data_IF_312193953662
#
_entry.id   IF_312193953662
#
_cell.length_a   1.000
_cell.length_b   1.000
_cell.length_c   1.000
_cell.angle_alpha   90.00
_cell.angle_beta   90.00
_cell.angle_gamma   90.00
#
_symmetry.space_group_name_H-M   'P 1'
#
loop_
_entity.id
_entity.type
_entity.pdbx_description
1 polymer ?
#
# COMPACT_ATOMS: atom_id res chain seq x y z
N UNK A 1 -25.14 -10.89 -11.71
CA UNK A 1 -26.79 -11.19 -10.90
C UNK A 1 -26.60 -10.72 -9.78
N UNK A 2 -25.58 -11.15 -9.03
CA UNK A 2 -25.98 -11.39 -7.24
C UNK A 2 -26.13 -9.73 -7.11
N UNK A 3 -25.48 -8.64 -7.22
CA UNK A 3 -26.01 -7.45 -6.91
C UNK A 3 -28.08 -7.54 -6.87
N UNK A 4 -28.46 -7.87 -7.93
CA UNK A 4 -29.90 -7.49 -8.64
C UNK A 4 -30.52 -8.62 -7.30
N UNK A 5 -29.97 -9.60 -6.83
CA UNK A 5 -30.60 -10.41 -5.69
C UNK A 5 -30.63 -10.05 -4.34
N UNK A 6 -29.73 -9.22 -4.41
CA UNK A 6 -29.28 -8.40 -2.88
C UNK A 6 -30.32 -7.32 -2.76
N UNK A 7 -30.13 -6.55 -4.14
CA UNK A 7 -31.27 -5.34 -4.23
C UNK A 7 -32.88 -6.01 -3.76
N UNK A 8 -33.25 -7.44 -4.42
CA UNK A 8 -34.61 -7.43 -4.59
C UNK A 8 -34.78 -8.04 -3.21
N UNK A 9 -33.72 -8.45 -2.57
CA UNK A 9 -34.03 -9.10 -0.69
C UNK A 9 -33.64 -7.79 0.39
N UNK A 10 -32.88 -6.66 0.22
CA UNK A 10 -33.56 -5.72 0.46
C UNK A 10 -34.47 -4.71 0.66
N UNK A 11 -35.14 -5.25 -0.67
CA UNK A 11 -36.84 -4.31 -0.98
C UNK A 11 -37.78 -5.07 -0.61
N UNK A 12 -37.92 -6.50 -0.68
CA UNK A 12 -38.56 -7.41 0.60
C UNK A 12 -38.75 -7.25 1.45
N UNK A 13 -36.99 -7.51 1.79
CA UNK A 13 -36.75 -7.16 3.46
C UNK A 13 -37.84 -6.07 4.28
N UNK A 14 -36.67 -5.13 3.79
CA UNK A 14 -37.12 -4.26 4.26
C UNK A 14 -38.68 -3.26 4.19
N UNK A 15 -39.45 -3.76 3.35
CA UNK A 15 -40.45 -3.77 3.19
C UNK A 15 -41.52 -4.15 4.04
N UNK A 16 -40.88 -5.40 4.48
CA UNK A 16 -41.96 -6.16 5.73
C UNK A 16 -41.67 -6.05 6.72
N UNK A 17 -40.30 -5.40 7.19
CA UNK A 17 -39.63 -4.79 8.29
C UNK A 17 -40.75 -3.40 8.72
N UNK A 18 -40.35 -2.81 7.92
CA UNK A 18 -41.26 -1.41 7.85
C UNK A 18 -42.93 -1.54 8.09
N UNK A 19 -43.14 -2.16 7.48
CA UNK A 19 -44.51 -2.88 7.56
C UNK A 19 -45.09 -2.80 9.14
N UNK A 20 -44.59 -3.78 9.89
CA UNK A 20 -44.32 -4.16 11.21
C UNK A 20 -43.82 -2.78 12.31
N UNK A 21 -42.97 -2.05 11.66
CA UNK A 21 -42.26 -1.24 12.71
C UNK A 21 -42.80 -0.17 12.65
N UNK A 22 -43.50 0.37 11.73
CA UNK A 22 -44.46 1.64 11.48
C UNK A 22 -44.13 2.66 10.77
N UNK A 23 -44.48 3.67 10.07
CA UNK A 23 -43.88 4.94 9.51
C UNK A 23 -42.82 5.61 10.37
N UNK A 24 -43.08 6.29 11.68
CA UNK A 24 -42.25 7.07 12.42
C UNK A 24 -41.22 6.28 12.51
N UNK A 25 -40.96 5.01 13.03
CA UNK A 25 -39.24 4.36 13.15
C UNK A 25 -38.79 4.68 12.11
N UNK A 26 -39.29 3.71 10.60
CA UNK A 26 -39.02 3.40 9.27
C UNK A 26 -38.19 5.25 8.74
N UNK A 27 -39.17 6.08 8.87
CA UNK A 27 -38.62 7.52 8.41
C UNK A 27 -37.47 8.01 9.50
N UNK A 28 -37.73 7.93 10.37
CA UNK A 28 -36.16 8.30 11.50
C UNK A 28 -35.53 7.14 11.33
N UNK A 29 -35.45 6.03 10.67
CA UNK A 29 -34.26 5.07 10.20
C UNK A 29 -33.89 6.00 8.87
N UNK A 30 -34.42 6.53 8.05
CA UNK A 30 -34.41 7.29 6.74
C UNK A 30 -33.41 8.36 7.20
N UNK A 31 -33.61 9.35 8.28
CA UNK A 31 -33.28 10.52 7.91
C UNK A 31 -31.90 10.31 9.04
N UNK A 32 -31.94 9.12 9.53
CA UNK A 32 -30.49 8.59 10.21
C UNK A 32 -29.68 8.19 9.18
N UNK A 33 -30.01 7.01 8.35
CA UNK A 33 -29.29 6.90 7.04
C UNK A 33 -28.64 7.66 6.32
N UNK A 34 -29.26 8.95 5.85
CA UNK A 34 -28.87 9.83 5.36
C UNK A 34 -28.04 11.00 5.92
N UNK A 35 -28.71 11.48 7.27
CA UNK A 35 -27.52 11.84 7.74
C UNK A 35 -26.06 11.52 8.59
N UNK A 36 -26.37 10.09 8.58
CA UNK A 36 -25.17 9.35 9.13
C UNK A 36 -24.14 9.63 7.88
N UNK A 37 -24.28 9.08 6.45
CA UNK A 37 -23.96 9.12 4.93
C UNK A 37 -23.06 10.64 4.99
N UNK A 38 -23.64 11.64 5.09
CA UNK A 38 -23.39 12.77 4.85
C UNK A 38 -22.47 13.39 5.86
N UNK A 39 -22.67 13.23 7.78
CA UNK A 39 -21.78 13.36 8.67
C UNK A 39 -20.47 12.08 8.80
N UNK A 40 -20.72 10.93 8.83
CA UNK A 40 -19.76 10.23 8.75
C UNK A 40 -18.06 10.20 8.36
N UNK A 41 -17.97 10.95 7.17
CA UNK A 41 -16.26 11.14 6.65
C UNK A 41 -15.61 12.62 7.72
N UNK A 42 -16.92 13.24 7.94
CA UNK A 42 -16.22 14.75 8.88
C UNK A 42 -16.23 14.46 10.07
N UNK A 43 -17.07 13.88 10.94
CA UNK A 43 -16.94 13.42 12.07
C UNK A 43 -16.01 12.58 12.44
N UNK A 44 -15.58 11.70 11.75
CA UNK A 44 -14.90 10.63 11.26
C UNK A 44 -13.16 10.54 11.72
N UNK A 45 -12.92 12.18 11.78
CA UNK A 45 -11.75 12.48 11.89
C UNK A 45 -11.82 13.23 13.22
N UNK A 46 -12.88 13.06 13.91
CA UNK A 46 -12.74 13.86 15.19
C UNK A 46 -13.12 12.27 15.99
N UNK A 47 -13.14 11.16 15.82
CA UNK A 47 -13.22 10.02 16.12
C UNK A 47 -11.97 9.12 16.22
N UNK A 48 -11.31 9.25 14.97
CA UNK A 48 -9.88 8.91 14.66
C UNK A 48 -8.76 8.74 16.36
N UNK A 49 -9.17 9.82 16.81
CA UNK A 49 -7.68 9.75 18.06
C UNK A 49 -8.73 8.85 18.78
N UNK A 50 -9.95 8.75 19.28
CA UNK A 50 -10.42 7.84 20.12
C UNK A 50 -10.30 6.37 19.89
N UNK A 51 -10.34 6.12 19.18
CA UNK A 51 -9.68 4.32 18.21
C UNK A 51 -8.23 3.54 18.84
N UNK A 52 -7.27 5.11 18.85
CA UNK A 52 -5.97 4.69 19.64
C UNK A 52 -6.30 3.58 20.59
N UNK A 53 -6.61 3.86 21.78
CA UNK A 53 -6.87 2.86 22.51
C UNK A 53 -7.34 1.54 22.65
N UNK A 54 -8.21 1.14 21.34
CA UNK A 54 -8.68 -0.28 21.27
C UNK A 54 -7.37 -1.09 20.46
N UNK A 55 -6.27 -0.30 20.21
CA UNK A 55 -5.33 -1.10 19.32
C UNK A 55 -5.41 -0.90 17.81
N UNK A 56 -6.64 -0.26 17.29
CA UNK A 56 -6.64 0.89 16.45
C UNK A 56 -5.21 1.61 15.74
N UNK A 57 -4.35 0.75 15.69
CA UNK A 57 -3.31 2.05 15.33
C UNK A 57 -3.23 2.39 13.55
N UNK A 58 -3.31 1.56 12.68
CA UNK A 58 -2.88 1.69 11.45
C UNK A 58 -3.76 2.63 10.81
N UNK A 59 -3.05 3.71 10.22
CA UNK A 59 -3.75 4.84 9.33
C UNK A 59 -4.79 4.49 8.53
N UNK A 60 -4.24 3.62 7.70
CA UNK A 60 -5.20 2.84 6.61
C UNK A 60 -6.73 2.24 7.17
N UNK A 61 -6.60 1.83 8.48
CA UNK A 61 -7.59 1.07 8.80
C UNK A 61 -8.45 1.76 9.63
N UNK A 62 -7.42 2.99 10.41
CA UNK A 62 -8.19 3.83 10.99
C UNK A 62 -9.51 4.87 10.35
N UNK A 63 -9.03 5.02 8.52
CA UNK A 63 -9.47 6.01 7.96
C UNK A 63 -10.59 5.65 7.02
N UNK A 64 -11.00 4.28 7.27
CA UNK A 64 -12.18 3.32 7.14
C UNK A 64 -13.34 2.97 8.31
N UNK A 65 -12.83 2.58 9.14
CA UNK A 65 -13.41 2.08 10.51
C UNK A 65 -14.06 3.66 11.14
N UNK A 66 -13.29 4.43 11.40
CA UNK A 66 -13.96 6.02 11.63
C UNK A 66 -15.01 6.30 11.49
N UNK A 67 -15.09 6.53 10.06
CA UNK A 67 -16.24 6.88 9.54
C UNK A 67 -17.32 5.90 9.60
N UNK A 68 -17.27 4.39 9.39
CA UNK A 68 -18.05 3.59 10.06
C UNK A 68 -18.66 3.50 11.41
N UNK A 69 -17.96 3.76 12.43
CA UNK A 69 -18.12 3.92 13.47
C UNK A 69 -18.99 4.87 13.90
N UNK A 70 -19.01 6.37 13.58
CA UNK A 70 -19.86 7.42 13.77
C UNK A 70 -21.13 7.03 12.56
N UNK A 71 -20.77 6.04 11.58
CA UNK A 71 -22.55 6.34 11.33
C UNK A 71 -22.99 5.01 11.78
N UNK A 72 -22.29 4.03 12.77
CA UNK A 72 -23.25 3.51 13.56
C UNK A 72 -23.78 3.84 14.54
N UNK A 73 -23.06 5.38 15.49
CA UNK A 73 -23.59 5.81 16.85
C UNK A 73 -24.63 7.12 16.12
N UNK A 74 -24.77 7.50 14.81
CA UNK A 74 -25.77 8.47 14.63
C UNK A 74 -26.50 7.45 14.00
N UNK A 75 -26.89 6.41 13.53
CA UNK A 75 -27.94 5.10 13.44
C UNK A 75 -28.72 4.98 14.47
N UNK A 76 -27.74 4.39 15.86
CA UNK A 76 -28.15 4.17 17.07
C UNK A 76 -28.59 5.02 17.23
N UNK A 77 -28.47 6.54 17.51
CA UNK A 77 -28.88 7.48 18.45
C UNK A 77 -30.48 7.91 17.67
N UNK A 78 -30.26 7.76 16.22
CA UNK A 78 -31.78 7.57 15.33
C UNK A 78 -33.01 6.70 15.72
N UNK A 79 -32.67 5.80 15.59
CA UNK A 79 -33.54 4.64 15.84
C UNK A 79 -33.91 4.18 17.07
N UNK A 80 -33.59 4.57 18.58
CA UNK A 80 -33.18 4.91 19.94
C UNK A 80 -34.57 5.76 20.10
N UNK A 81 -34.37 6.88 19.32
CA UNK A 81 -35.14 8.61 19.68
C UNK A 81 -36.04 8.18 18.82
N UNK A 82 -36.20 7.49 17.73
CA UNK A 82 -37.30 6.86 16.62
C UNK A 82 -38.15 5.87 17.76
N UNK A 83 -37.85 4.94 18.46
CA UNK A 83 -38.37 3.99 19.38
C UNK A 83 -39.26 4.84 20.84
N UNK A 84 -38.33 5.81 21.02
CA UNK A 84 -39.24 6.45 22.20
C UNK A 84 -40.12 7.29 21.73
N UNK A 85 -40.02 7.94 20.58
CA UNK A 85 -41.03 8.87 19.93
C UNK A 85 -42.41 7.92 19.56
N UNK A 86 -42.01 7.01 19.20
CA UNK A 86 -43.16 5.83 18.42
C UNK A 86 -43.99 5.42 19.34
N UNK A 87 -43.65 4.76 20.94
CA UNK A 87 -44.11 4.66 21.95
C UNK A 87 -45.07 5.51 22.49
N UNK A 88 -44.12 7.07 22.17
CA UNK A 88 -45.35 8.24 22.81
C UNK A 88 -46.40 7.97 22.34
N UNK A 89 -46.17 7.94 20.84
CA UNK A 89 -47.61 8.06 19.84
C UNK A 89 -48.43 7.43 19.83
N UNK A 90 -48.35 5.48 19.99
CA UNK A 90 -48.54 4.75 20.66
C UNK A 90 -49.82 4.81 21.62
N UNK A 91 -49.00 5.37 22.58
CA UNK A 91 -49.77 6.10 24.20
C UNK A 91 -51.21 6.86 23.99
N UNK A 92 -50.72 7.50 23.03
CA UNK A 92 -51.23 8.83 22.65
C UNK A 92 -52.64 8.58 21.77
N UNK A 93 -52.32 7.56 21.31
CA UNK A 93 -53.28 6.76 20.04
C UNK A 93 -54.23 5.66 20.73
N UNK A 94 -53.79 5.02 21.78
CA UNK A 94 -54.67 4.30 22.42
C UNK A 94 -56.07 4.55 23.69
N UNK A 95 -54.59 5.99 24.32
CA UNK A 95 -55.82 6.79 24.98
C UNK A 95 -56.62 7.47 24.91
N UNK A 96 -56.64 8.23 23.95
CA UNK A 96 -56.94 9.54 23.42
C UNK A 96 -57.70 9.61 21.94
N UNK A 97 -57.16 8.56 21.41
CA UNK A 97 -58.08 8.86 19.96
C UNK A 97 -59.31 7.65 19.77
N UNK A 98 -59.67 8.24 18.75
CA UNK A 98 -61.18 7.51 18.80
C UNK A 98 -60.92 5.83 17.90
N UNK A 99 -61.46 4.84 17.87
CA UNK A 99 -61.25 3.70 16.96
C UNK A 99 -60.96 3.31 16.06
N UNK A 100 -62.10 4.81 15.14
CA UNK A 100 -62.01 5.18 13.67
C UNK A 100 -60.80 5.59 13.78
N UNK A 101 -59.69 6.46 13.85
CA UNK A 101 -58.80 7.15 14.07
C UNK A 101 -57.84 6.14 13.90
N UNK A 102 -57.46 5.32 15.47
CA UNK A 102 -56.83 4.41 15.71
C UNK A 102 -56.72 3.19 14.40
N UNK A 103 -57.35 2.62 13.57
CA UNK A 103 -57.63 2.07 12.24
C UNK A 103 -56.90 2.81 11.09
N UNK A 104 -57.41 4.38 10.90
CA UNK A 104 -56.88 4.83 10.13
C UNK A 104 -55.50 5.45 10.10
N UNK A 105 -54.88 5.50 11.25
CA UNK A 105 -54.00 5.52 11.18
C UNK A 105 -52.87 4.15 11.10
N UNK A 106 -53.42 2.86 11.95
CA UNK A 106 -52.19 1.92 11.81
C UNK A 106 -52.23 1.54 10.10
N UNK A 107 -53.70 1.97 8.91
CA UNK A 107 -53.52 1.50 7.96
C UNK A 107 -51.92 2.89 7.14
N UNK A 108 -52.13 3.95 7.45
CA UNK A 108 -51.36 4.72 7.17
C UNK A 108 -49.90 4.67 7.31
N UNK A 109 -49.66 4.53 8.62
CA UNK A 109 -48.52 3.48 9.22
C UNK A 109 -47.90 2.64 8.50
N UNK A 110 -48.45 1.63 8.06
CA UNK A 110 -48.30 0.22 7.59
C UNK A 110 -48.16 0.36 6.16
N UNK A 111 -48.56 1.18 5.25
CA UNK A 111 -48.61 2.14 3.66
C UNK A 111 -47.59 2.64 4.03
N UNK A 112 -47.54 3.42 4.27
CA UNK A 112 -46.28 4.88 4.56
C UNK A 112 -44.42 4.04 4.90
N UNK A 113 -45.01 3.22 6.23
CA UNK A 113 -44.25 2.29 6.32
C UNK A 113 -43.43 0.94 5.22
N UNK A 114 -44.28 0.39 4.69
CA UNK A 114 -43.87 0.36 3.16
C UNK A 114 -43.23 1.38 2.28
N UNK A 115 -43.63 2.24 1.92
CA UNK A 115 -42.90 2.95 1.26
C UNK A 115 -41.46 3.67 1.33
N UNK A 116 -41.30 3.98 2.57
CA UNK A 116 -39.95 4.85 3.28
C UNK A 116 -39.22 3.39 3.57
N UNK A 117 -39.59 2.12 3.96
CA UNK A 117 -38.78 0.81 3.80
C UNK A 117 -38.09 0.56 2.66
N UNK A 118 -38.59 1.00 1.64
CA UNK A 118 -38.07 0.94 0.38
C UNK A 118 -37.52 1.97 0.10
N UNK A 119 -37.33 3.07 0.27
CA UNK A 119 -36.30 3.70 0.06
C UNK A 119 -35.17 3.39 1.25
N UNK A 120 -35.24 3.26 2.53
CA UNK A 120 -33.79 2.63 3.29
C UNK A 120 -33.38 1.38 2.45
N UNK A 121 -33.92 0.24 1.55
CA UNK A 121 -33.36 -0.46 1.15
C UNK A 121 -32.61 0.18 0.09
N UNK A 122 -32.85 1.17 -0.73
CA UNK A 122 -31.94 2.20 -2.11
C UNK A 122 -30.47 2.26 -1.08
N UNK A 123 -31.19 3.24 -0.42
CA UNK A 123 -30.05 3.82 0.55
C UNK A 123 -28.73 2.30 0.91
N UNK A 124 -29.72 1.28 1.65
CA UNK A 124 -28.60 0.21 2.12
C UNK A 124 -27.70 -0.14 0.78
N UNK A 125 -28.59 -0.16 -0.42
CA UNK A 125 -28.03 -0.93 -1.61
C UNK A 125 -26.70 0.16 -2.22
N UNK A 126 -26.77 1.10 -2.15
CA UNK A 126 -25.69 2.71 -2.25
C UNK A 126 -24.52 2.23 -1.43
N UNK A 127 -24.97 1.78 0.40
CA UNK A 127 -23.86 1.48 1.22
C UNK A 127 -22.98 0.10 1.03
N UNK A 128 -24.22 -0.98 0.29
CA UNK A 128 -22.98 -2.13 0.16
C UNK A 128 -22.46 -1.90 -1.58
N UNK A 129 -23.05 -1.28 -2.27
CA UNK A 129 -22.37 -0.86 -3.14
C UNK A 129 -21.40 0.19 -3.37
N UNK A 130 -20.97 0.96 -1.88
CA UNK A 130 -20.25 1.63 -1.98
C UNK A 130 -18.85 0.72 -1.47
N UNK A 131 -18.98 0.10 -0.32
CA UNK A 131 -18.18 -0.81 0.08
C UNK A 131 -17.97 -1.88 -0.42
N UNK A 132 -18.62 -2.53 -1.42
CA UNK A 132 -18.42 -3.24 -2.61
C UNK A 132 -17.35 -2.98 -3.88
N UNK A 133 -17.65 -1.71 -4.21
CA UNK A 133 -16.41 -1.10 -4.66
C UNK A 133 -14.99 -0.60 -3.71
N UNK A 134 -15.27 -0.33 -2.59
CA UNK A 134 -13.87 0.01 -2.21
C UNK A 134 -13.27 -1.02 -1.76
N UNK A 135 -13.38 -2.21 -1.26
CA UNK A 135 -13.20 -3.19 -0.69
C UNK A 135 -12.90 -4.25 -1.72
N UNK A 136 -13.91 -4.49 -2.96
CA UNK A 136 -13.66 -5.08 -4.11
C UNK A 136 -12.57 -4.37 -5.45
N UNK A 137 -12.16 -3.18 -4.92
CA UNK A 137 -11.56 -2.88 -5.77
C UNK A 137 -9.82 -3.28 -5.31
N UNK A 138 -9.77 -3.99 -4.64
CA UNK A 138 -8.49 -4.04 -3.77
C UNK A 138 -8.68 -5.64 -3.91
N UNK A 139 -9.85 -6.34 -3.56
CA UNK A 139 -9.66 -7.85 -3.50
C UNK A 139 -9.41 -8.44 -5.31
N UNK A 140 -10.35 -7.40 -6.15
CA UNK A 140 -9.89 -7.59 -7.37
C UNK A 140 -8.48 -7.68 -7.93
N UNK A 141 -7.62 -6.94 -7.65
CA UNK A 141 -6.19 -6.37 -7.79
C UNK A 141 -5.45 -7.45 -7.57
N UNK A 142 -5.82 -8.75 -6.63
CA UNK A 142 -5.17 -9.61 -5.68
C UNK A 142 -5.82 -10.90 -5.76
N UNK A 143 -6.91 -11.13 -6.65
CA UNK A 143 -7.71 -12.27 -6.70
C UNK A 143 -7.23 -13.14 -7.98
N UNK A 144 -7.40 -14.59 -6.93
CA UNK A 144 -6.66 -15.76 -7.33
C UNK A 144 -7.87 -16.80 -8.28
N UNK A 145 -8.01 -16.71 -10.09
CA UNK A 145 -9.16 -17.43 -10.23
C UNK A 145 -9.66 -18.71 -9.81
N UNK A 146 -10.89 -18.99 -9.12
CA UNK A 146 -10.90 -20.14 -8.41
C UNK A 146 -10.60 -20.43 -7.38
N UNK A 147 -9.57 -19.78 -6.19
CA UNK A 147 -8.91 -20.38 -5.24
C UNK A 147 -9.09 -19.41 -3.99
N UNK A 148 -10.40 -18.32 -4.04
CA UNK A 148 -10.59 -17.64 -3.39
C UNK A 148 -11.26 -17.86 -2.53
N UNK A 149 -11.73 -17.89 -1.25
CA UNK A 149 -12.82 -17.87 -0.42
C UNK A 149 -13.97 -17.69 -0.81
N UNK A 150 -15.43 -18.47 -0.34
CA UNK A 150 -16.77 -17.66 -0.56
C UNK A 150 -17.05 -16.06 -0.74
N UNK A 151 -16.71 -15.54 0.64
CA UNK A 151 -16.89 -14.32 1.14
C UNK A 151 -16.32 -13.12 -0.09
N UNK A 152 -14.90 -13.73 -0.57
CA UNK A 152 -14.25 -12.72 -1.90
C UNK A 152 -14.81 -13.00 -2.72
N UNK A 153 -14.98 -14.21 -3.29
CA UNK A 153 -15.93 -14.62 -4.41
C UNK A 153 -16.60 -13.43 -4.42
N UNK A 154 -17.77 -13.42 -3.45
CA UNK A 154 -19.24 -12.99 -3.03
C UNK A 154 -18.53 -11.52 -3.49
N UNK A 155 -17.57 -11.17 -2.70
CA UNK A 155 -16.87 -9.17 -3.18
C UNK A 155 -16.99 -9.44 -4.58
N UNK A 156 -15.89 -10.15 -5.07
CA UNK A 156 -15.63 -9.48 -6.41
C UNK A 156 -16.61 -9.65 -7.21
N UNK A 157 -17.63 -10.86 -7.32
CA UNK A 157 -18.44 -10.86 -7.85
C UNK A 157 -19.57 -9.75 -7.71
N UNK A 158 -19.22 -9.27 -6.46
CA UNK A 158 -20.55 -7.45 -6.37
C UNK A 158 -19.52 -6.30 -7.11
N UNK A 159 -18.52 -6.28 -6.71
CA UNK A 159 -17.72 -5.27 -8.06
C UNK A 159 -18.02 -5.27 -9.61
N UNK A 160 -17.74 -6.86 -10.06
CA UNK A 160 -18.17 -6.86 -11.01
C UNK A 160 -19.78 -6.40 -11.61
N UNK A 161 -20.64 -7.13 -10.87
CA UNK A 161 -21.90 -6.44 -11.08
C UNK A 161 -22.06 -5.18 -10.97
N UNK A 162 -21.33 -4.26 -10.30
CA UNK A 162 -21.40 -2.68 -9.89
C UNK A 162 -21.35 -2.46 -11.40
N UNK A 163 -20.19 -2.89 -11.81
CA UNK A 163 -19.40 -2.44 -13.23
C UNK A 163 -19.64 -2.77 -14.18
N UNK A 164 -21.05 -4.29 -14.41
CA UNK A 164 -21.66 -4.40 -15.50
C UNK A 164 -22.97 -3.49 -15.52
N UNK A 165 -23.58 -3.09 -14.38
CA UNK A 165 -24.99 -2.57 -14.08
C UNK A 165 -24.58 -1.13 -14.15
N UNK A 166 -23.36 -0.43 -14.64
CA UNK A 166 -22.91 1.00 -14.26
C UNK A 166 -22.88 1.84 -13.10
N UNK A 167 -23.50 0.81 -11.96
CA UNK A 167 -23.51 1.93 -10.99
C UNK A 167 -22.27 2.27 -10.11
N UNK A 168 -21.39 1.10 -10.61
CA UNK A 168 -20.38 2.18 -9.84
C UNK A 168 -19.58 3.36 -9.74
N UNK A 169 -20.32 4.22 -10.58
CA UNK A 169 -20.03 5.24 -10.77
C UNK A 169 -20.62 6.19 -9.54
N UNK A 170 -22.58 5.28 -9.15
CA UNK A 170 -22.48 5.97 -8.01
C UNK A 170 -21.94 5.57 -6.79
N UNK A 171 -21.55 4.35 -6.08
CA UNK A 171 -20.45 3.98 -5.59
C UNK A 171 -19.41 4.73 -5.11
N UNK A 172 -18.73 4.86 -6.59
CA UNK A 172 -17.26 5.79 -6.16
C UNK A 172 -17.75 7.21 -5.37
N UNK A 173 -18.58 7.76 -6.03
CA UNK A 173 -18.99 9.22 -5.19
C UNK A 173 -19.16 8.76 -4.03
N UNK A 174 -19.78 7.79 -3.18
CA UNK A 174 -19.82 7.53 -1.72
C UNK A 174 -18.07 7.10 -1.10
N UNK A 175 -17.26 6.19 -1.88
CA UNK A 175 -16.17 6.13 -1.58
C UNK A 175 -15.24 7.24 -0.68
N UNK A 176 -14.83 6.51 0.74
CA UNK A 176 -14.34 7.55 1.39
C UNK A 176 -12.41 7.35 0.90
N UNK A 177 -12.27 6.76 0.03
CA UNK A 177 -11.08 6.15 0.09
C UNK A 177 -10.26 7.04 -0.63
N UNK A 178 -9.04 7.51 -0.60
CA UNK A 178 -7.95 8.80 -1.18
C UNK A 178 -7.49 7.82 -1.91
N UNK A 179 -7.28 9.02 -3.35
CA UNK A 179 -6.73 8.54 -4.47
C UNK A 179 -5.51 7.33 -4.20
N UNK A 180 -4.50 7.63 -3.18
CA UNK A 180 -3.53 7.00 -2.61
C UNK A 180 -3.46 5.09 -2.44
N UNK A 181 -4.86 4.74 -2.08
CA UNK A 181 -5.43 3.76 -1.79
C UNK A 181 -5.46 3.15 -3.30
N UNK A 182 -6.00 3.48 -4.16
CA UNK A 182 -6.26 2.84 -5.71
C UNK A 182 -5.03 2.68 -6.03
N UNK A 183 -3.56 3.40 -6.20
CA UNK A 183 -2.54 3.15 -6.55
C UNK A 183 -1.94 2.16 -6.15
N UNK A 184 -1.99 2.47 -4.38
CA UNK A 184 -1.31 1.00 -3.82
C UNK A 184 -2.51 -0.04 -4.01
N UNK A 185 -3.25 -0.40 -4.31
CA UNK A 185 -4.24 -1.45 -4.81
C UNK A 185 -3.20 -1.94 -6.18
N UNK A 186 -3.52 -1.10 -7.10
CA UNK A 186 -2.87 -1.03 -8.20
C UNK A 186 -1.29 -1.99 -8.40
N UNK A 187 -0.36 -1.41 -7.79
CA UNK A 187 0.96 -1.54 -7.20
C UNK A 187 0.86 -2.89 -6.48
N UNK A 188 -0.06 -2.94 -5.88
CA UNK A 188 0.02 -4.33 -4.87
C UNK A 188 -0.12 -5.68 -5.79
N UNK A 189 -1.59 -5.14 -6.36
CA UNK A 189 -1.67 -6.33 -7.72
C UNK A 189 -0.39 -6.39 -8.88
N UNK A 190 0.20 -5.52 -8.89
CA UNK A 190 1.29 -5.66 -9.87
C UNK A 190 2.69 -6.67 -8.90
N UNK A 191 2.56 -6.08 -7.53
CA UNK A 191 4.12 -6.71 -7.07
C UNK A 191 3.37 -8.61 -7.07
N UNK A 192 1.81 -8.58 -6.63
CA UNK A 192 1.26 -9.99 -6.31
C UNK A 192 1.32 -11.07 -7.72
N UNK A 193 0.91 -10.57 -8.61
CA UNK A 193 0.98 -10.70 -9.84
C UNK A 193 2.30 -10.86 -10.97
N UNK A 194 3.12 -10.24 -10.66
CA UNK A 194 4.78 -10.28 -11.30
C UNK A 194 5.60 -10.59 -10.70
N UNK A 195 5.59 -11.91 -9.52
CA UNK A 195 6.94 -12.39 -8.61
C UNK A 195 8.50 -12.40 -8.91
N UNK A 196 8.87 -12.05 -10.38
CA UNK A 196 9.69 -12.06 -10.79
C UNK A 196 10.46 -10.79 -10.75
N UNK A 197 9.51 -9.82 -11.07
CA UNK A 197 9.70 -8.28 -10.75
C UNK A 197 9.96 -8.10 -9.41
N UNK A 198 9.99 -8.61 -8.07
CA UNK A 198 10.20 -8.00 -7.18
C UNK A 198 11.75 -7.70 -6.89
N UNK A 199 12.89 -8.46 -7.89
CA UNK A 199 14.19 -8.39 -7.52
C UNK A 199 13.89 -6.32 -7.97
N UNK A 200 13.34 -5.72 -8.71
CA UNK A 200 13.03 -4.48 -8.69
C UNK A 200 12.92 -4.00 -7.90
N UNK A 201 12.34 -3.87 -6.84
CA UNK A 201 12.12 -3.38 -5.64
C UNK A 201 12.60 -3.45 -4.79
N UNK A 202 13.56 -4.35 -4.50
CA UNK A 202 15.11 -4.27 -3.80
C UNK A 202 16.26 -3.03 -4.56
N UNK A 203 16.21 -3.07 -5.42
CA UNK A 203 17.05 -2.04 -6.01
C UNK A 203 16.47 -0.69 -6.43
N UNK A 204 15.22 -0.60 -5.68
CA UNK A 204 14.44 1.07 -6.02
C UNK A 204 15.14 2.19 -5.06
N UNK A 205 15.78 2.74 -5.44
CA UNK A 205 16.52 3.96 -4.93
C UNK A 205 16.52 4.07 -3.13
N UNK A 206 15.21 4.92 -2.67
CA UNK A 206 14.61 4.64 -1.63
C UNK A 206 14.72 3.28 -1.02
N UNK A 207 14.92 2.34 -1.10
CA UNK A 207 14.22 0.89 -0.54
C UNK A 207 15.66 0.18 -0.34
N UNK A 208 17.02 0.83 -1.25
CA UNK A 208 18.39 0.62 -0.66
C UNK A 208 18.53 0.76 0.79
N UNK A 209 18.09 1.77 1.51
CA UNK A 209 18.72 1.92 2.93
C UNK A 209 17.55 0.79 3.76
N UNK A 210 16.55 0.13 3.29
CA UNK A 210 15.50 -0.31 4.19
C UNK A 210 16.25 -2.33 4.12
N UNK A 211 17.07 -2.21 3.02
CA UNK A 211 17.47 -3.93 2.68
C UNK A 211 17.97 -4.36 4.21
N UNK A 212 19.15 -3.32 4.89
CA UNK A 212 19.75 -3.48 5.46
C UNK A 212 19.17 -3.33 6.65
N UNK A 213 18.29 -3.27 6.79
CA UNK A 213 17.67 -3.50 7.79
C UNK A 213 17.22 -5.03 8.87
N UNK A 214 16.84 -5.10 9.90
CA UNK A 214 16.32 -6.69 10.08
C UNK A 214 15.25 -7.32 9.65
N UNK A 215 13.98 -5.76 9.41
CA UNK A 215 12.91 -6.20 9.14
C UNK A 215 12.91 -6.82 7.73
N UNK A 216 13.34 -6.48 7.05
CA UNK A 216 13.53 -6.55 5.51
C UNK A 216 14.51 -8.01 4.97
N UNK A 217 14.97 -8.28 5.67
CA UNK A 217 16.22 -9.50 5.79
C UNK A 217 15.47 -10.77 5.40
N UNK A 218 14.27 -11.07 5.81
CA UNK A 218 13.63 -11.92 5.80
C UNK A 218 12.99 -12.36 4.32
N UNK A 219 12.90 -11.08 3.90
CA UNK A 219 12.02 -10.97 2.64
C UNK A 219 13.01 -11.05 0.83
N UNK A 220 14.25 -11.01 1.40
CA UNK A 220 15.45 -11.05 0.60
C UNK A 220 15.82 -12.33 0.28
N UNK A 221 15.56 -13.54 1.30
CA UNK A 221 15.64 -14.95 1.15
C UNK A 221 15.15 -15.82 0.16
N UNK A 222 15.89 -16.56 -0.20
CA UNK A 222 15.36 -17.57 -1.58
C UNK A 222 14.24 -18.23 -0.88
N UNK A 223 13.99 -18.95 0.12
CA UNK A 223 12.81 -19.20 0.79
C UNK A 223 11.42 -18.49 0.75
N UNK A 224 11.81 -16.86 0.84
CA UNK A 224 10.69 -16.41 0.43
C UNK A 224 10.60 -16.54 -0.75
N UNK A 225 11.30 -15.98 -1.31
CA UNK A 225 10.94 -15.48 -3.00
C UNK A 225 10.46 -16.66 -3.78
N UNK A 226 11.07 -18.18 -3.18
CA UNK A 226 10.48 -19.10 -3.79
C UNK A 226 8.78 -19.72 -3.46
N UNK A 227 8.25 -19.09 -1.65
CA UNK A 227 7.39 -19.00 -1.65
C UNK A 227 6.39 -18.11 -2.31
N UNK A 228 7.01 -17.04 -2.42
CA UNK A 228 6.19 -15.53 -3.53
C UNK A 228 5.49 -16.11 -4.68
N UNK A 229 6.81 -16.80 -5.27
CA UNK A 229 6.48 -17.27 -6.61
C UNK A 229 5.17 -18.60 -6.79
N UNK A 230 5.57 -19.38 -5.86
CA UNK A 230 4.60 -20.38 -5.48
C UNK A 230 3.33 -19.77 -4.73
N UNK A 231 2.84 -18.80 -4.75
CA UNK A 231 1.86 -18.17 -3.67
C UNK A 231 0.75 -18.14 -5.04
N UNK A 232 -0.40 -18.49 -4.04
CA UNK A 232 -1.65 -18.71 -4.36
C UNK A 232 -2.91 -17.98 -4.32
N UNK A 233 -2.18 -17.65 -3.27
CA UNK A 233 -3.97 -16.72 -3.21
C UNK A 233 -2.70 -15.71 -2.05
N UNK A 234 -3.95 -14.36 -2.02
CA UNK A 234 -3.30 -13.04 -0.78
C UNK A 234 -3.18 -13.56 0.30
N UNK A 235 -4.36 -14.57 0.52
CA UNK A 235 -4.49 -14.58 2.20
C UNK A 235 -2.94 -16.08 2.70
N UNK A 236 -2.52 -16.72 1.49
CA UNK A 236 -1.30 -17.34 1.97
C UNK A 236 -0.34 -16.27 2.18
N UNK A 237 -0.14 -15.07 1.41
CA UNK A 237 0.63 -14.03 1.54
C UNK A 237 0.57 -13.37 3.03
N UNK A 238 -0.68 -12.57 2.99
CA UNK A 238 -0.84 -12.41 4.09
C UNK A 238 -0.95 -12.84 5.96
N UNK A 239 -0.97 -14.17 6.28
CA UNK A 239 -0.55 -14.84 6.98
C UNK A 239 0.65 -15.22 7.29
N UNK A 240 1.30 -14.72 6.56
CA UNK A 240 2.96 -14.98 6.73
C UNK A 240 3.34 -13.96 7.80
N UNK A 241 4.25 -15.20 8.62
CA UNK A 241 4.70 -14.58 9.62
C UNK A 241 6.06 -13.43 9.64
N UNK A 242 6.94 -13.64 8.59
CA UNK A 242 8.07 -12.78 7.77
C UNK A 242 7.21 -11.40 7.45
N UNK A 243 5.81 -10.86 7.09
CA UNK A 243 5.43 -9.86 6.82
C UNK A 243 4.62 -9.41 8.31
N UNK A 244 4.30 -10.47 9.19
CA UNK A 244 3.41 -9.42 10.14
C UNK A 244 4.16 -8.21 10.67
N UNK A 245 5.83 -8.55 11.04
CA UNK A 245 6.16 -6.81 11.59
C UNK A 245 6.23 -5.96 10.88
N UNK A 246 6.11 -5.77 9.28
CA UNK A 246 5.68 -4.50 8.33
C UNK A 246 4.37 -4.78 8.22
N UNK A 247 3.26 -5.27 8.66
CA UNK A 247 1.67 -4.82 8.25
C UNK A 247 1.94 -4.41 9.74
N UNK A 248 2.07 -4.45 11.12
CA UNK A 248 1.65 -4.05 12.29
C UNK A 248 2.47 -2.46 12.27
N UNK A 249 3.66 -3.08 11.91
CA UNK A 249 4.30 -1.48 12.80
C UNK A 249 4.05 0.15 11.70
N UNK A 250 3.34 0.56 13.02
CA UNK A 250 3.03 2.02 12.07
C UNK A 250 4.32 3.18 11.79
N UNK A 251 4.98 2.96 12.10
CA UNK A 251 6.41 3.80 12.61
C UNK A 251 6.95 3.60 11.22
N UNK A 252 7.34 2.15 10.90
CA UNK A 252 7.48 1.56 9.45
C UNK A 252 6.80 2.44 8.70
N UNK A 253 5.36 1.74 8.61
CA UNK A 253 4.90 2.45 7.37
C UNK A 253 5.02 3.93 7.60
N UNK A 254 4.86 4.86 8.22
CA UNK A 254 4.97 6.36 8.25
C UNK A 254 6.19 6.74 7.49
N UNK A 255 7.72 6.02 7.61
CA UNK A 255 8.55 6.03 7.49
C UNK A 255 8.54 5.89 5.67
N UNK A 256 8.16 4.66 5.58
CA UNK A 256 8.31 4.13 3.93
C UNK A 256 7.48 4.76 3.19
N UNK A 257 6.37 5.85 3.63
CA UNK A 257 5.44 6.68 3.37
C UNK A 257 6.06 8.03 2.80
N UNK A 258 7.35 8.38 3.90
CA UNK A 258 7.60 9.40 3.99
C UNK A 258 8.54 9.36 2.95
N UNK A 259 9.84 8.06 2.90
CA UNK A 259 10.62 7.79 2.17
C UNK A 259 10.02 8.00 0.50
N UNK A 260 8.99 7.81 0.41
CA UNK A 260 8.47 7.82 -1.10
C UNK A 260 7.70 9.31 -1.34
N UNK A 261 7.57 10.16 -0.21
CA UNK A 261 7.56 11.58 -1.04
C UNK A 261 5.64 11.41 -0.72
N UNK A 262 4.93 10.62 -0.29
CA UNK A 262 3.70 10.75 -0.39
C UNK A 262 2.86 10.36 -1.77
N UNK A 263 3.85 9.93 -2.39
CA UNK A 263 3.43 9.37 -3.82
C UNK A 263 3.56 8.04 -4.20
N UNK A 264 3.42 7.33 -5.11
CA UNK A 264 3.22 5.88 -5.56
C UNK A 264 3.69 5.93 -6.93
N UNK A 265 3.60 6.80 -7.73
CA UNK A 265 3.39 7.15 -9.21
C UNK A 265 4.52 6.69 -9.47
N UNK A 266 6.08 7.15 -9.21
CA UNK A 266 7.45 6.68 -9.67
C UNK A 266 7.26 5.31 -9.04
N UNK A 267 7.25 4.92 -7.96
CA UNK A 267 7.51 3.61 -7.49
C UNK A 267 6.88 2.71 -8.29
N UNK A 268 5.55 2.80 -8.60
CA UNK A 268 4.73 2.04 -10.30
C UNK A 268 5.77 1.96 -11.38
N UNK A 269 6.15 3.30 -12.03
CA UNK A 269 6.55 3.39 -12.90
C UNK A 269 7.92 2.85 -13.23
N UNK A 270 8.78 2.88 -12.05
CA UNK A 270 10.30 1.80 -11.74
C UNK A 270 9.68 0.40 -11.43
N UNK A 271 8.82 0.05 -11.04
CA UNK A 271 8.29 -1.51 -11.17
C UNK A 271 8.24 -2.30 -12.46
N UNK A 272 6.99 -1.18 -13.28
CA UNK A 272 7.07 -1.60 -14.01
C UNK A 272 8.56 -1.66 -15.07
N UNK A 273 8.80 -0.34 -15.34
CA UNK A 273 9.91 0.19 -16.69
C UNK A 273 11.47 0.00 -15.97
N UNK A 274 11.21 -0.74 -14.63
CA UNK A 274 13.45 -0.51 -14.12
C UNK A 274 13.89 1.13 -14.28
N UNK A 275 12.91 2.31 -14.40
CA UNK A 275 13.75 3.30 -14.67
C UNK A 275 13.18 4.06 -13.85
N UNK A 276 13.29 4.90 -12.89
CA UNK A 276 12.62 6.11 -12.26
C UNK A 276 12.82 7.34 -12.44
N UNK A 277 11.72 8.20 -13.08
CA UNK A 277 12.32 9.60 -13.52
C UNK A 277 12.10 10.79 -12.38
N UNK A 278 11.77 10.16 -10.76
CA UNK A 278 12.42 11.10 -10.21
C UNK A 278 14.15 11.10 -9.92
N UNK A 279 14.78 9.54 -10.05
CA UNK A 279 16.12 9.80 -10.08
C UNK A 279 17.15 9.64 -11.37
N UNK A 280 16.42 9.84 -12.15
CA UNK A 280 17.25 9.76 -13.45
C UNK A 280 18.29 10.75 -13.77
N UNK A 281 18.64 11.66 -13.31
CA UNK A 281 19.68 12.73 -12.58
C UNK A 281 20.78 11.89 -12.01
N UNK A 282 20.56 11.19 -11.34
CA UNK A 282 21.21 10.81 -9.93
C UNK A 282 21.86 9.12 -10.38
N UNK A 283 22.32 9.00 -11.55
CA UNK A 283 22.68 7.78 -12.47
C UNK A 283 23.64 6.94 -11.49
N UNK A 284 24.21 7.80 -10.07
CA UNK A 284 25.16 6.47 -9.51
C UNK A 284 24.27 5.96 -8.33
N UNK A 285 22.90 6.20 -8.00
CA UNK A 285 21.92 5.16 -7.54
C UNK A 285 21.72 4.02 -7.74
N UNK A 286 22.01 2.78 -6.66
CA UNK A 286 21.70 1.86 -6.92
C UNK A 286 23.01 0.56 -6.22
N UNK A 287 22.64 -0.35 -6.47
CA UNK A 287 23.67 -1.46 -5.85
C UNK A 287 24.47 -2.01 -7.68
N UNK A 288 26.08 -1.32 -6.69
CA UNK A 288 27.00 -1.91 -7.73
C UNK A 288 28.55 -2.96 -7.15
N UNK A 289 28.75 -4.17 -8.50
CA UNK A 289 29.82 -5.16 -7.96
C UNK A 289 30.66 -5.04 -8.93
N UNK A 290 31.89 -5.29 -8.31
CA UNK A 290 32.92 -4.74 -9.07
C UNK A 290 33.34 -6.04 -9.99
N UNK A 291 33.60 -5.57 -10.93
CA UNK A 291 34.15 -5.71 -12.11
C UNK A 291 35.60 -6.45 -12.70
N UNK A 292 36.36 -7.77 -12.20
CA UNK A 292 38.08 -7.72 -12.41
C UNK A 292 38.33 -7.56 -13.84
N UNK A 293 37.25 -7.78 -15.05
CA UNK A 293 37.97 -7.73 -15.93
C UNK A 293 38.16 -6.37 -16.79
N UNK A 294 36.91 -5.27 -16.56
CA UNK A 294 37.13 -4.15 -16.63
C UNK A 294 38.25 -3.09 -15.47
N UNK A 295 38.08 -3.87 -14.57
CA UNK A 295 38.95 -2.49 -13.56
C UNK A 295 40.42 -2.86 -14.02
N UNK A 296 40.62 -4.14 -14.27
CA UNK A 296 42.26 -4.21 -14.79
C UNK A 296 42.83 -4.26 -16.38
N UNK A 297 41.47 -3.96 -17.06
CA UNK A 297 41.89 -3.40 -18.00
C UNK A 297 42.05 -1.54 -18.08
N UNK A 298 40.96 -1.40 -17.20
CA UNK A 298 41.06 0.25 -17.22
C UNK A 298 42.32 0.87 -16.35
N UNK A 299 43.12 -0.20 -15.34
CA UNK A 299 44.14 0.26 -14.25
C UNK A 299 44.98 -0.30 -15.40
N UNK A 300 45.60 -1.33 -16.41
CA UNK A 300 46.57 -1.06 -17.35
C UNK A 300 46.56 0.20 -18.06
N UNK A 301 45.31 0.84 -18.97
CA UNK A 301 45.05 1.50 -19.65
C UNK A 301 45.58 3.10 -19.00
N UNK A 302 45.42 3.23 -17.95
CA UNK A 302 46.19 4.22 -16.85
C UNK A 302 47.05 4.33 -16.30
N UNK A 303 47.90 3.32 -16.62
CA UNK A 303 49.30 2.82 -16.95
C UNK A 303 50.18 1.86 -17.74
N UNK A 304 50.31 2.90 -19.06
CA UNK A 304 50.82 1.81 -20.58
C UNK A 304 52.21 1.71 -20.40
N UNK A 305 53.23 2.40 -19.24
CA UNK A 305 54.56 1.68 -18.91
C UNK A 305 55.02 0.45 -18.32
N UNK A 306 53.94 -0.12 -17.54
CA UNK A 306 53.82 -0.97 -15.86
C UNK A 306 54.79 -2.48 -16.47
N UNK A 307 55.59 -2.24 -15.54
CA UNK A 307 56.43 -3.43 -15.96
C UNK A 307 55.83 -4.84 -15.71
N UNK A 308 56.40 -6.32 -16.16
CA UNK A 308 55.57 -7.51 -16.13
C UNK A 308 55.27 -7.25 -14.52
N UNK A 309 55.98 -6.99 -13.58
CA UNK A 309 56.12 -7.21 -12.00
C UNK A 309 54.59 -6.28 -11.51
N UNK A 310 54.93 -5.38 -11.81
CA UNK A 310 53.64 -4.70 -11.51
C UNK A 310 52.18 -4.80 -12.26
N UNK A 311 52.23 -5.52 -13.48
CA UNK A 311 51.17 -5.79 -13.68
C UNK A 311 50.47 -6.92 -13.41
N UNK A 312 51.74 -8.05 -12.67
CA UNK A 312 51.21 -9.22 -11.59
C UNK A 312 50.81 -8.89 -10.58
N UNK A 313 51.42 -7.97 -9.77
CA UNK A 313 51.09 -7.29 -8.81
C UNK A 313 49.41 -6.34 -8.51
N UNK A 314 49.37 -5.33 -10.10
CA UNK A 314 47.75 -5.67 -9.95
C UNK A 314 46.87 -6.07 -10.07
N UNK A 315 47.30 -7.65 -10.97
CA UNK A 315 46.18 -9.07 -11.08
C UNK A 315 46.19 -9.58 -9.53
N UNK A 316 46.71 -9.77 -8.50
CA UNK A 316 46.73 -10.43 -7.29
C UNK A 316 45.86 -9.61 -6.72
N UNK A 317 46.11 -7.91 -6.52
CA UNK A 317 45.28 -6.85 -5.56
C UNK A 317 44.05 -6.79 -6.55
N UNK A 318 43.66 -6.47 -7.51
CA UNK A 318 42.33 -6.68 -7.91
C UNK A 318 41.43 -8.15 -8.08
N UNK A 319 42.22 -9.00 -7.68
CA UNK A 319 41.66 -10.42 -7.56
C UNK A 319 41.00 -10.45 -6.28
N UNK A 320 41.97 -9.94 -5.72
CA UNK A 320 41.23 -9.92 -4.23
C UNK A 320 40.13 -9.35 -3.75
N UNK A 321 40.03 -8.49 -4.98
CA UNK A 321 38.58 -7.09 -4.51
C UNK A 321 37.24 -7.84 -5.28
N UNK A 322 37.26 -9.02 -5.60
CA UNK A 322 36.39 -9.66 -6.65
C UNK A 322 34.83 -9.76 -6.09
N UNK A 323 34.61 -9.74 -4.39
CA UNK A 323 33.71 -9.84 -3.77
C UNK A 323 32.95 -8.42 -3.46
N UNK A 324 34.02 -7.10 -3.94
CA UNK A 324 33.71 -6.10 -3.80
C UNK A 324 31.99 -5.55 -3.79
N UNK A 325 31.20 -5.22 -3.31
CA UNK A 325 30.40 -4.05 -3.71
C UNK A 325 30.13 -3.11 -3.38
N UNK A 326 29.34 -1.62 -3.54
CA UNK A 326 29.32 -0.70 -3.29
C UNK A 326 27.62 -0.08 -3.98
N UNK A 327 26.95 0.31 -2.64
CA UNK A 327 25.64 0.86 -2.44
C UNK A 327 25.27 2.44 -2.43
N UNK A 328 25.24 3.31 -3.62
CA UNK A 328 24.81 4.45 -3.14
C UNK A 328 23.31 4.77 -2.71
N UNK A 329 22.52 5.44 -1.72
CA UNK A 329 21.57 5.50 -1.42
C UNK A 329 21.09 7.04 -1.84
N UNK A 330 19.93 7.46 -1.10
CA UNK A 330 19.42 8.36 -1.81
C UNK A 330 19.53 9.68 -0.79
N UNK A 331 19.79 8.96 0.61
CA UNK A 331 20.71 10.50 1.61
C UNK A 331 21.88 10.39 1.52
N UNK A 332 22.32 10.79 0.27
CA UNK A 332 23.97 10.99 -0.37
C UNK A 332 24.73 10.29 0.85
N UNK A 333 24.52 8.73 1.06
CA UNK A 333 25.64 7.83 1.75
C UNK A 333 26.20 7.09 0.76
N UNK A 334 27.50 6.14 0.73
CA UNK A 334 27.94 5.70 0.22
C UNK A 334 28.84 4.69 1.08
N UNK A 335 28.10 3.19 0.29
CA UNK A 335 29.06 2.43 1.56
C UNK A 335 29.57 1.20 0.25
N UNK A 336 31.04 1.14 0.63
CA UNK A 336 31.48 -0.15 0.12
C UNK A 336 31.86 -0.95 1.04
N UNK A 337 31.45 -2.26 0.52
CA UNK A 337 31.72 -3.65 1.13
C UNK A 337 32.71 -4.21 0.70
N UNK A 338 34.28 -4.04 1.38
CA UNK A 338 35.01 -4.57 0.39
C UNK A 338 35.91 -6.03 1.35
N UNK A 339 35.34 -7.00 0.36
CA UNK A 339 36.41 -8.83 1.02
C UNK A 339 37.47 -8.09 0.23
N UNK A 340 38.29 -8.53 1.50
CA UNK A 340 39.79 -8.99 1.21
C UNK A 340 39.88 -9.70 1.93
N UNK A 341 40.74 -11.08 0.92
CA UNK A 341 41.11 -12.96 1.52
C UNK A 341 40.46 -13.64 2.17
N UNK A 342 40.20 -13.27 3.52
CA UNK A 342 38.85 -13.41 4.55
C UNK A 342 38.58 -12.52 5.33
N UNK A 343 38.37 -10.93 5.19
CA UNK A 343 37.90 -10.06 5.88
C UNK A 343 37.16 -9.47 4.87
N UNK A 344 35.71 -8.65 5.59
CA UNK A 344 34.55 -7.52 5.13
C UNK A 344 35.15 -6.51 5.71
N UNK A 345 35.47 -5.58 4.81
CA UNK A 345 35.67 -3.86 5.32
C UNK A 345 34.59 -3.56 4.98
N UNK A 346 34.08 -2.63 5.93
CA UNK A 346 32.98 -1.65 5.57
C UNK A 346 33.14 -0.61 5.50
N UNK A 347 33.79 0.05 4.58
CA UNK A 347 34.12 1.74 4.18
C UNK A 347 32.60 2.53 4.20
N UNK A 348 32.32 3.49 4.94
CA UNK A 348 31.10 4.86 4.86
C UNK A 348 31.77 5.77 4.33
N UNK A 349 30.89 6.39 3.44
CA UNK A 349 31.01 7.79 3.02
C UNK A 349 29.67 8.75 2.61
N UNK A 350 30.28 9.46 1.94
CA UNK A 350 29.22 10.43 0.95
C UNK A 350 28.87 10.70 -0.23
N UNK A 351 27.96 11.23 -1.40
CA UNK A 351 28.35 11.39 -2.35
C UNK A 351 27.43 12.38 -2.53
N UNK A 352 28.19 13.17 -3.64
CA UNK A 352 27.27 14.46 -4.40
C UNK A 352 27.53 14.61 -5.54
N UNK A 353 26.42 14.89 -6.26
CA UNK A 353 26.34 14.83 -7.83
C UNK A 353 27.08 16.46 -8.28
N UNK A 354 27.99 16.28 -9.05
CA UNK A 354 29.06 17.59 -9.48
C UNK A 354 28.21 17.45 -11.33
N UNK A 355 27.11 16.96 -11.39
CA UNK A 355 26.92 17.32 -13.09
C UNK A 355 27.09 16.51 -13.84
N UNK A 356 26.65 16.55 -15.29
CA UNK A 356 27.15 15.73 -16.83
C UNK A 356 27.81 13.86 -16.58
N UNK A 357 27.27 13.13 -15.23
CA UNK A 357 27.79 11.98 -14.69
C UNK A 357 28.79 11.80 -13.75
N UNK A 358 28.98 12.96 -13.36
CA UNK A 358 30.38 13.00 -12.71
C UNK A 358 29.77 13.10 -10.92
N UNK A 359 30.40 12.51 -10.17
CA UNK A 359 30.10 12.40 -8.86
C UNK A 359 31.69 12.70 -7.68
N UNK A 360 30.96 13.19 -6.32
CA UNK A 360 32.21 13.25 -5.68
C UNK A 360 31.92 12.34 -4.41
N UNK A 361 33.04 11.08 -4.54
CA UNK A 361 32.48 10.49 -3.15
C UNK A 361 33.61 10.97 -2.70
N UNK A 362 32.84 11.00 -1.11
CA UNK A 362 34.26 11.23 0.30
C UNK A 362 34.07 9.81 1.18
N UNK A 363 35.47 8.98 0.78
CA UNK A 363 35.08 7.71 1.61
C UNK A 363 35.94 7.75 2.93
N UNK A 364 35.52 7.12 3.96
CA UNK A 364 36.54 7.64 5.33
C UNK A 364 36.79 5.82 5.34
N UNK A 365 38.45 5.57 5.18
CA UNK A 365 38.63 4.71 5.77
C UNK A 365 39.18 4.57 7.25
N UNK A 366 38.35 3.39 8.19
CA UNK A 366 38.64 3.24 9.31
C UNK A 366 40.24 3.51 9.86
N UNK A 367 40.55 4.54 10.63
CA UNK A 367 41.94 4.97 11.10
C UNK A 367 42.70 5.38 9.69
N UNK A 368 42.02 6.75 9.00
CA UNK A 368 42.80 7.08 7.81
C UNK A 368 42.06 8.65 7.76
N UNK A 369 42.48 9.42 7.18
CA UNK A 369 41.96 10.85 6.72
C UNK A 369 40.58 10.77 5.35
N UNK A 370 39.87 11.47 5.19
CA UNK A 370 38.83 11.54 4.19
C UNK A 370 39.51 11.00 2.99
N UNK A 371 39.11 10.43 2.34
CA UNK A 371 40.25 10.43 0.75
C UNK A 371 38.42 10.86 -0.33
N UNK A 372 38.40 12.32 -0.40
CA UNK A 372 37.88 12.33 -1.77
C UNK A 372 38.30 12.25 -3.10
N UNK A 373 37.17 11.09 -4.10
CA UNK A 373 37.23 10.47 -5.01
C UNK A 373 36.50 10.89 -6.05
N UNK A 374 37.06 11.65 -7.46
CA UNK A 374 36.33 11.93 -8.03
C UNK A 374 35.57 10.28 -9.10
N UNK A 375 33.92 10.21 -9.05
CA UNK A 375 33.27 9.28 -9.93
C UNK A 375 32.72 9.23 -10.81
N UNK A 376 32.38 8.31 -11.85
CA UNK A 376 32.53 8.58 -13.19
C UNK A 376 31.07 7.41 -13.52
N UNK A 377 29.63 7.74 -13.63
CA UNK A 377 28.93 6.84 -14.20
C UNK A 377 29.03 6.65 -15.82
N UNK A 378 29.22 5.55 -16.47
CA UNK A 378 28.82 5.68 -17.99
C UNK A 378 28.63 4.48 -18.40
N UNK A 379 26.93 4.75 -18.50
CA UNK A 379 25.59 3.54 -19.30
C UNK A 379 25.94 2.60 -17.95
N UNK A 380 26.25 1.77 -17.93
CA UNK A 380 25.73 0.74 -16.36
C UNK A 380 27.34 0.32 -15.94
N UNK A 381 28.40 1.25 -15.79
CA UNK A 381 29.48 1.18 -15.63
C UNK A 381 29.92 2.35 -14.40
N UNK A 382 30.25 2.06 -13.57
CA UNK A 382 30.80 3.10 -11.91
C UNK A 382 32.62 3.11 -12.17
N UNK A 383 33.17 4.25 -12.66
CA UNK A 383 34.57 4.46 -12.63
C UNK A 383 34.77 5.56 -11.24
N UNK A 384 35.93 5.08 -10.95
CA UNK A 384 36.35 5.79 -9.44
C UNK A 384 38.00 5.10 -9.25
N UNK A 385 38.71 5.87 -9.22
CA UNK A 385 40.54 5.91 -8.74
C UNK A 385 40.38 5.84 -7.05
N UNK A 386 40.41 4.48 -6.79
CA UNK A 386 40.73 4.10 -5.37
C UNK A 386 42.38 3.33 -5.11
N UNK A 387 43.31 3.90 -3.90
CA UNK A 387 44.21 3.36 -3.90
C UNK A 387 45.17 3.36 -5.21
N UNK A 388 45.20 4.15 -5.60
CA UNK A 388 46.06 4.30 -6.86
C UNK A 388 46.03 3.10 -8.24
N UNK A 389 44.43 2.68 -7.81
CA UNK A 389 43.74 1.61 -8.68
C UNK A 389 42.52 2.49 -9.43
N UNK A 390 42.19 2.18 -11.04
CA UNK A 390 41.41 1.91 -11.68
C UNK A 390 40.19 1.27 -11.06
N UNK A 391 39.30 1.93 -10.31
CA UNK A 391 38.12 0.41 -10.11
C UNK A 391 37.11 0.82 -11.43
N UNK A 392 36.32 -0.59 -11.55
CA UNK A 392 34.94 -0.32 -12.26
C UNK A 392 34.12 -1.52 -11.57
N UNK A 393 33.17 -0.81 -11.17
CA UNK A 393 31.98 -1.17 -11.01
C UNK A 393 30.58 -1.48 -11.76
N UNK A 394 30.25 -2.41 -11.77
CA UNK A 394 28.84 -3.03 -12.74
C UNK A 394 27.54 -2.49 -11.99
N UNK A 395 26.66 -2.32 -12.77
CA UNK A 395 24.88 -2.00 -12.09
C UNK A 395 24.70 -3.37 -11.99
N UNK A 396 24.31 -4.12 -10.71
CA UNK A 396 23.52 -5.31 -10.48
C UNK A 396 22.24 -5.28 -10.83
N UNK A 397 21.45 -5.68 -12.08
CA UNK A 397 20.58 -6.27 -12.08
C UNK A 397 20.24 -7.80 -11.89
N UNK A 398 19.09 -7.71 -11.07
CA UNK A 398 18.38 -9.31 -10.53
C UNK A 398 17.41 -9.03 -11.32
#
# INVERSE_FOLDING_TARGET
MVLWLIALALLVGQGIVAYYQGAIRVTASLVGLLLGAMLAVPLGRVVEPMLAPFGLTHPVLVSFVAPAVVYAVILALFKTGALLLHKKVDTWMRYNASDTQRRLYERLAARVGICVGVANAFVYLQLIGMVAYTLGYFTTQVASPGQDGFWLGMLNRLNEDLRASGMIRAAAYLSPAKPSYYDACDLLGDIFHNPLLQGRLANYPPFLSLSERPEFKPLGEVQFQRFWQAAKTFGDVWHRQELQPLLKDENLYKELWAMLGGDLSDLTTYFRTGVSPKYEDDKILGRWRFDFRYSFTATRRSKPNASLNEIARFRKVLESLRGTSFVATVDQKAVLKVHLANQQVTVQGSWKNKGGGRFALRMQEPGKSSVEVEARVEGRRLYFSWLGYQLVLQRIET
#
